data_IF_208115042756
#
_entry.id   IF_208115042756
#
_cell.length_a   1.000
_cell.length_b   1.000
_cell.length_c   1.000
_cell.angle_alpha   90.00
_cell.angle_beta   90.00
_cell.angle_gamma   90.00
#
_symmetry.space_group_name_H-M   'P 1'
#
loop_
_entity.id
_entity.type
_entity.pdbx_description
1 polymer ?
#
# COMPACT_ATOMS: atom_id res chain seq x y z
N UNK A 1 9.85 5.65 -27.31
CA UNK A 1 9.53 5.86 -26.34
C UNK A 1 9.97 6.71 -25.56
N UNK A 2 9.65 7.72 -25.24
CA UNK A 2 10.14 8.53 -23.85
C UNK A 2 10.52 6.86 -22.31
N UNK A 3 11.48 7.24 -21.93
CA UNK A 3 11.72 6.80 -20.84
C UNK A 3 11.09 7.24 -19.62
N UNK A 4 10.36 6.85 -19.31
CA UNK A 4 9.70 7.10 -18.32
C UNK A 4 10.63 6.92 -16.26
N UNK A 5 11.77 7.46 -16.54
CA UNK A 5 12.61 7.36 -15.23
C UNK A 5 12.04 7.99 -14.15
N UNK A 6 11.58 6.92 -13.05
CA UNK A 6 11.05 7.88 -12.03
C UNK A 6 12.37 7.16 -10.52
N UNK A 7 13.58 7.67 -10.95
CA UNK A 7 14.54 8.09 -9.84
C UNK A 7 14.16 8.82 -8.48
N UNK A 8 14.35 8.82 -7.36
CA UNK A 8 14.08 9.48 -6.15
C UNK A 8 14.73 8.65 -5.66
N UNK A 9 16.00 9.53 -4.39
CA UNK A 9 16.69 9.36 -3.27
C UNK A 9 15.77 9.13 -1.89
N UNK A 10 14.48 10.15 -1.94
CA UNK A 10 13.49 10.06 -0.66
C UNK A 10 12.22 9.84 -1.49
N UNK A 11 11.54 8.75 -0.85
CA UNK A 11 9.66 8.82 -1.35
C UNK A 11 9.55 9.89 -1.74
N UNK A 12 8.65 10.29 -2.77
CA UNK A 12 7.84 11.33 -2.86
C UNK A 12 6.72 11.66 -1.83
N UNK A 13 6.45 13.05 -1.30
CA UNK A 13 5.42 13.47 -0.82
C UNK A 13 4.46 13.03 -0.45
N UNK A 14 3.84 12.03 0.76
CA UNK A 14 2.46 11.42 0.59
C UNK A 14 1.82 12.32 1.08
N UNK A 15 0.25 12.57 0.60
CA UNK A 15 -0.85 13.60 0.85
C UNK A 15 -0.92 13.93 2.52
N UNK A 16 -1.29 15.02 2.90
CA UNK A 16 -1.14 15.19 4.28
C UNK A 16 -2.21 14.55 4.99
N UNK A 17 -2.50 14.32 6.79
CA UNK A 17 -3.43 13.65 6.83
C UNK A 17 -4.93 14.20 6.88
N UNK A 18 -5.64 13.31 6.49
CA UNK A 18 -7.76 14.02 6.53
C UNK A 18 -7.21 15.02 4.83
N UNK A 19 -6.49 14.46 3.77
CA UNK A 19 -6.57 14.92 2.43
C UNK A 19 -7.98 14.04 2.10
N UNK A 20 -8.72 15.15 1.63
CA UNK A 20 -10.15 14.34 0.62
C UNK A 20 -9.61 13.57 -0.89
N UNK A 21 -10.43 12.72 -0.46
CA UNK A 21 -10.36 11.32 -1.49
C UNK A 21 -10.07 11.63 -3.00
N UNK A 22 -10.56 12.99 -3.51
CA UNK A 22 -10.60 13.63 -4.40
C UNK A 22 -9.35 14.35 -4.69
N UNK A 23 -8.85 15.25 -3.53
CA UNK A 23 -8.29 16.39 -3.87
C UNK A 23 -7.41 15.98 -4.84
N UNK A 24 -7.26 17.52 -5.84
CA UNK A 24 -6.31 17.94 -6.72
C UNK A 24 -4.98 17.96 -6.05
N UNK A 25 -4.60 18.23 -4.60
CA UNK A 25 -3.39 18.52 -4.39
C UNK A 25 -2.74 17.54 -3.66
N UNK A 26 -3.51 15.69 -3.51
CA UNK A 26 -3.30 14.66 -3.19
C UNK A 26 -2.17 14.18 -5.04
N UNK A 27 -2.21 14.17 -6.35
CA UNK A 27 -1.68 14.11 -7.17
C UNK A 27 -0.26 14.33 -6.98
N UNK A 28 0.52 13.44 -7.80
CA UNK A 28 0.04 12.30 -8.32
C UNK A 28 -0.64 10.97 -7.62
N UNK A 29 -0.42 11.02 -5.96
CA UNK A 29 -1.07 9.96 -5.50
C UNK A 29 -2.94 10.10 -5.88
N UNK A 30 -3.43 8.85 -5.72
CA UNK A 30 -4.92 8.58 -5.59
C UNK A 30 -5.23 7.85 -4.23
N UNK A 31 -6.54 8.08 -4.03
CA UNK A 31 -7.07 7.40 -3.13
C UNK A 31 -7.81 5.76 -3.25
N UNK A 32 -6.98 4.66 -2.12
CA UNK A 32 -7.84 3.91 -2.71
C UNK A 32 -8.60 3.20 -1.89
N UNK A 33 -8.74 3.68 -0.74
CA UNK A 33 -9.58 3.30 0.59
C UNK A 33 -9.52 4.78 1.48
N UNK A 34 -10.88 5.19 2.60
CA UNK A 34 -10.35 6.41 3.42
C UNK A 34 -9.10 6.35 3.94
N UNK A 35 -7.96 7.03 3.98
CA UNK A 35 -6.63 7.38 4.58
C UNK A 35 -6.13 6.27 4.30
N UNK A 36 -6.38 5.61 2.86
CA UNK A 36 -4.91 4.73 2.10
C UNK A 36 -4.83 5.42 0.85
N UNK A 37 -3.66 5.36 0.51
CA UNK A 37 -2.92 6.36 -0.99
C UNK A 37 -2.08 5.31 -1.48
N UNK A 38 -2.23 5.44 -3.36
CA UNK A 38 -0.99 5.18 -3.80
C UNK A 38 -0.75 5.67 -4.71
N UNK A 39 0.48 5.75 -5.10
CA UNK A 39 1.44 6.09 -6.06
C UNK A 39 2.10 5.30 -7.06
N UNK A 40 1.66 5.79 -8.18
CA UNK A 40 1.79 4.61 -9.34
C UNK A 40 3.26 4.58 -9.96
N UNK A 41 4.29 4.24 -9.37
CA UNK A 41 5.50 3.82 -9.96
C UNK A 41 5.86 3.43 -11.23
N UNK A 42 5.11 2.52 -11.31
CA UNK A 42 5.09 1.80 -13.17
C UNK A 42 3.77 0.63 -13.40
N UNK A 43 3.67 0.14 -14.57
CA UNK A 43 2.64 -0.58 -14.82
C UNK A 43 1.36 0.07 -15.17
N UNK A 44 0.20 -0.89 -14.57
CA UNK A 44 -1.37 -0.51 -14.80
C UNK A 44 -2.32 -1.57 -13.61
N UNK A 45 -3.47 -1.30 -13.73
CA UNK A 45 -4.32 -2.03 -12.55
C UNK A 45 -4.18 -3.52 -12.43
N UNK A 46 -3.64 -4.27 -13.64
CA UNK A 46 -3.18 -5.67 -13.48
C UNK A 46 -2.05 -5.73 -13.16
N UNK A 47 -1.14 -5.20 -13.46
CA UNK A 47 0.40 -5.49 -13.12
C UNK A 47 0.96 -4.38 -12.64
N UNK A 48 1.13 -3.86 -11.20
CA UNK A 48 2.04 -2.59 -11.03
C UNK A 48 2.87 -2.85 -10.28
N UNK A 49 4.04 -1.80 -9.88
CA UNK A 49 4.29 -1.27 -8.91
C UNK A 49 4.27 -0.04 -8.10
N UNK A 50 3.83 -0.22 -6.78
CA UNK A 50 3.73 1.38 -6.04
C UNK A 50 4.13 1.64 -4.75
N UNK A 51 3.95 3.02 -4.74
CA UNK A 51 4.03 2.97 -3.27
C UNK A 51 2.75 3.28 -2.94
N UNK A 52 2.75 2.97 -1.60
CA UNK A 52 1.31 3.09 -0.41
C UNK A 52 1.33 3.87 0.76
N UNK A 53 0.67 3.93 0.98
CA UNK A 53 0.75 5.09 2.26
C UNK A 53 -0.75 5.15 2.95
N UNK A 54 -0.31 4.76 4.19
CA UNK A 54 -1.98 4.72 5.12
C UNK A 54 -1.53 5.77 5.84
N UNK A 55 -2.25 6.44 6.52
CA UNK A 55 -2.64 7.55 7.41
C UNK A 55 -2.11 6.86 8.89
N UNK A 56 -1.78 7.31 9.60
CA UNK A 56 -1.97 7.40 11.05
C UNK A 56 -3.23 6.65 11.34
N UNK A 57 -3.24 5.44 12.17
CA UNK A 57 -4.28 4.41 12.84
C UNK A 57 -5.15 4.30 11.96
N UNK A 58 -5.17 4.64 10.21
CA UNK A 58 -6.15 3.88 9.44
C UNK A 58 -6.67 2.18 9.99
N UNK A 59 -7.27 1.98 9.58
CA UNK A 59 -7.74 0.46 9.47
C UNK A 59 -8.23 0.41 8.52
N UNK A 60 -8.17 -1.07 8.11
CA UNK A 60 -9.14 -1.78 6.36
C UNK A 60 -10.35 -1.55 6.57
N UNK A 61 -11.19 -0.91 5.03
CA UNK A 61 -12.74 -1.00 5.24
C UNK A 61 -12.84 -1.93 5.91
N UNK A 62 -12.88 -3.33 5.00
CA UNK A 62 -13.00 -4.75 5.92
C UNK A 62 -12.63 -4.96 7.03
N UNK A 63 -13.87 -5.77 7.72
CA UNK A 63 -13.33 -6.42 9.11
C UNK A 63 -13.01 -8.13 9.07
N UNK A 64 -13.21 -8.86 7.77
CA UNK A 64 -12.64 -9.94 6.94
C UNK A 64 -11.11 -9.81 6.99
N UNK A 65 -10.74 -11.03 7.28
CA UNK A 65 -9.79 -10.90 6.09
C UNK A 65 -9.53 -11.04 4.79
N UNK A 66 -8.44 -10.56 4.31
CA UNK A 66 -7.78 -9.96 3.03
C UNK A 66 -7.87 -11.37 2.18
N UNK A 67 -8.24 -11.25 0.53
CA UNK A 67 -8.09 -12.03 0.07
C UNK A 67 -7.81 -11.70 -1.26
N UNK A 68 -7.03 -11.98 -2.21
CA UNK A 68 -6.57 -11.53 -3.80
C UNK A 68 -6.45 -13.19 -5.05
N UNK A 69 -6.95 -12.80 -5.95
CA UNK A 69 -6.39 -13.50 -7.21
C UNK A 69 -5.24 -13.41 -7.77
N UNK A 70 -4.67 -12.46 -7.61
CA UNK A 70 -3.41 -12.25 -7.66
C UNK A 70 -2.04 -12.60 -6.57
N UNK A 71 -0.73 -12.34 -7.22
CA UNK A 71 0.57 -12.38 -6.00
C UNK A 71 0.20 -10.82 -5.47
N UNK A 72 0.56 -10.58 -4.69
CA UNK A 72 0.65 -9.59 -4.11
C UNK A 72 2.56 -9.08 -3.22
N UNK A 73 2.99 -8.62 -3.41
CA UNK A 73 4.77 -8.96 -2.64
C UNK A 73 4.63 -6.99 -2.01
N UNK A 74 5.21 -6.97 -0.53
CA UNK A 74 5.16 -5.63 0.31
C UNK A 74 6.46 -5.80 0.76
N UNK A 75 7.25 -4.88 0.84
CA UNK A 75 8.21 -4.43 1.84
C UNK A 75 7.79 -2.98 2.49
N UNK A 76 7.85 -2.71 3.64
CA UNK A 76 7.33 -1.56 4.72
C UNK A 76 8.63 -0.72 4.51
N UNK A 77 8.35 0.46 4.23
CA UNK A 77 9.65 1.44 4.26
C UNK A 77 9.59 2.44 4.97
N UNK A 78 8.24 3.12 6.06
CA UNK A 78 8.30 3.43 7.28
C UNK A 78 6.82 3.46 7.73
N UNK A 79 6.79 3.73 9.02
CA UNK A 79 5.93 2.83 10.31
C UNK A 79 5.80 1.54 10.30
N UNK A 80 4.05 1.05 10.27
CA UNK A 80 4.06 0.12 10.60
C UNK A 80 2.44 -0.48 10.20
N UNK A 81 2.03 -2.11 9.98
CA UNK A 81 0.61 -2.21 10.12
C UNK A 81 0.72 -3.39 11.44
N UNK A 82 -0.19 -2.91 11.99
CA UNK A 82 -1.10 -4.37 12.91
C UNK A 82 -1.61 -5.25 12.27
N UNK A 83 -1.59 -6.32 11.86
CA UNK A 83 -2.16 -7.40 11.44
C UNK A 83 -3.36 -7.78 12.77
N UNK A 84 -4.88 -7.80 12.42
CA UNK A 84 -5.70 -7.91 13.38
C UNK A 84 -6.30 -9.08 13.78
N UNK A 85 -6.45 -10.17 12.69
CA UNK A 85 -6.50 -11.30 12.86
C UNK A 85 -5.13 -12.26 13.35
N UNK A 86 -3.97 -11.38 13.38
CA UNK A 86 -3.25 -12.36 14.13
C UNK A 86 -2.78 -11.96 15.04
N UNK A 87 -2.60 -10.73 15.22
CA UNK A 87 -3.05 -9.46 16.82
C UNK A 87 -1.41 -9.37 16.96
N UNK A 88 -0.76 -9.10 15.86
CA UNK A 88 0.53 -8.92 15.68
C UNK A 88 1.60 -7.83 14.68
N UNK A 89 2.26 -7.30 15.02
CA UNK A 89 2.47 -6.08 14.19
C UNK A 89 4.00 -5.72 13.18
N UNK A 90 3.89 -5.74 12.38
CA UNK A 90 5.46 -5.73 11.38
C UNK A 90 5.98 -3.85 10.98
N UNK A 91 6.82 -3.72 11.36
CA UNK A 91 7.41 -2.73 11.36
C UNK A 91 8.36 -2.31 9.90
N UNK A 92 9.35 -1.20 10.00
CA UNK A 92 9.86 -1.03 8.45
C UNK A 92 11.08 -2.21 8.66
N UNK A 93 10.76 -2.59 7.35
CA UNK A 93 12.11 -3.84 6.75
C UNK A 93 11.38 -4.65 6.71
N UNK A 94 9.71 -5.05 7.14
CA UNK A 94 8.96 -6.00 7.53
C UNK A 94 8.56 -6.54 5.80
N UNK A 95 8.68 -7.72 5.12
CA UNK A 95 8.26 -8.49 4.04
C UNK A 95 7.38 -9.04 3.75
N UNK A 96 6.54 -9.43 3.20
CA UNK A 96 5.36 -9.82 2.81
C UNK A 96 4.90 -10.31 1.04
N UNK A 97 4.99 -12.29 0.90
CA UNK A 97 5.14 -12.37 -0.65
C UNK A 97 3.69 -13.44 -0.55
N UNK A 98 2.64 -12.31 -1.10
CA UNK A 98 0.93 -13.31 -0.68
C UNK A 98 0.70 -13.79 -2.09
N UNK A 99 0.67 -15.49 -1.70
CA UNK A 99 -0.17 -16.39 -2.82
C UNK A 99 -2.01 -15.71 -3.23
N UNK A 100 -2.08 -15.93 -4.36
CA UNK A 100 -3.18 -15.75 -3.93
C UNK A 100 -4.15 -16.58 -3.55
N UNK A 101 -5.38 -16.22 -2.98
CA UNK A 101 -6.23 -16.80 -2.06
C UNK A 101 -5.26 -16.77 -0.57
N UNK A 102 -4.34 -16.49 -0.37
CA UNK A 102 -4.07 -16.21 1.03
C UNK A 102 -4.55 -15.12 1.91
N UNK A 103 -5.08 -15.99 3.11
CA UNK A 103 -5.61 -14.63 3.85
C UNK A 103 -4.85 -14.10 5.18
N UNK A 104 -5.07 -13.11 5.21
CA UNK A 104 -4.17 -11.98 5.72
C UNK A 104 -4.98 -10.64 6.47
N UNK A 105 -4.46 -9.93 7.02
CA UNK A 105 -5.08 -8.58 7.67
C UNK A 105 -6.91 -9.31 8.18
N UNK A 106 -7.29 -8.26 8.16
CA UNK A 106 -7.41 -6.51 7.51
C UNK A 106 -6.07 -5.81 9.07
N UNK A 107 -5.71 -5.25 8.62
CA UNK A 107 -4.84 -3.80 9.17
C UNK A 107 -5.19 -2.76 10.08
N UNK A 108 -4.27 -2.40 11.10
CA UNK A 108 -4.09 -1.20 11.42
C UNK A 108 -2.59 -0.31 11.19
N UNK A 109 -2.74 0.66 10.98
CA UNK A 109 -2.00 1.02 10.84
C UNK A 109 -1.05 1.60 11.98
N UNK A 110 0.00 1.93 12.22
CA UNK A 110 0.42 2.26 13.92
C UNK A 110 0.10 4.26 13.48
N UNK A 111 0.47 4.88 15.16
CA UNK A 111 0.71 5.97 14.97
C UNK A 111 1.22 7.24 13.92
N UNK A 112 2.55 6.80 13.82
CA UNK A 112 3.44 6.94 12.63
C UNK A 112 2.73 6.32 11.21
N UNK A 113 1.76 5.69 11.12
CA UNK A 113 0.77 5.87 9.53
C UNK A 113 2.11 4.15 8.85
N UNK A 114 2.03 4.00 7.47
CA UNK A 114 2.55 3.04 6.91
C UNK A 114 2.94 3.41 5.46
N UNK A 115 4.03 3.69 5.33
CA UNK A 115 4.45 3.56 3.85
C UNK A 115 5.05 2.42 3.44
N UNK A 116 5.01 1.88 2.19
CA UNK A 116 5.37 0.54 1.86
C UNK A 116 5.08 0.50 0.27
N UNK A 117 6.02 -0.27 0.18
CA UNK A 117 6.19 -0.55 -1.68
C UNK A 117 5.37 -1.91 -1.70
N UNK A 118 4.50 -2.03 -2.69
CA UNK A 118 3.33 -3.15 -2.70
C UNK A 118 3.52 -3.16 -4.76
N UNK A 119 3.65 -4.45 -5.11
CA UNK A 119 3.82 -4.97 -6.19
C UNK A 119 2.69 -5.81 -6.01
N UNK A 120 2.00 -5.86 -7.67
CA UNK A 120 0.75 -6.59 -7.84
C UNK A 120 1.37 -7.26 -8.95
N UNK A 121 0.90 -8.89 -9.51
CA UNK A 121 1.41 -9.08 -10.48
C UNK A 121 0.46 -10.32 -10.36
N UNK A 122 -0.64 -10.68 -11.75
CA UNK A 122 -1.21 -11.11 -12.22
C UNK A 122 -0.58 -12.73 -12.12
N UNK A 123 -1.44 -13.98 -11.84
CA UNK A 123 -1.14 -15.45 -12.16
C UNK A 123 -0.97 -15.50 -13.57
N UNK A 124 0.13 -15.91 -14.26
CA UNK A 124 0.07 -16.61 -15.33
C UNK A 124 -0.65 -17.56 -15.60
N UNK A 125 -1.44 -17.40 -16.53
CA UNK A 125 -2.03 -18.67 -17.09
C UNK A 125 -1.20 -20.06 -17.77
#
# INVERSE_FOLDING_TARGET
MPIHQKEFSTPPPHPPVGTPRDSPSALPWYSIAPGVWEFLLNGDEEHKAALQWWEPNTTSVQSEPITHTYIEEVCTLRGGLEDLTLGQSWGIGAYAYRDPGMEHGPYRATKEGCLQFVKVVPVKK
#
